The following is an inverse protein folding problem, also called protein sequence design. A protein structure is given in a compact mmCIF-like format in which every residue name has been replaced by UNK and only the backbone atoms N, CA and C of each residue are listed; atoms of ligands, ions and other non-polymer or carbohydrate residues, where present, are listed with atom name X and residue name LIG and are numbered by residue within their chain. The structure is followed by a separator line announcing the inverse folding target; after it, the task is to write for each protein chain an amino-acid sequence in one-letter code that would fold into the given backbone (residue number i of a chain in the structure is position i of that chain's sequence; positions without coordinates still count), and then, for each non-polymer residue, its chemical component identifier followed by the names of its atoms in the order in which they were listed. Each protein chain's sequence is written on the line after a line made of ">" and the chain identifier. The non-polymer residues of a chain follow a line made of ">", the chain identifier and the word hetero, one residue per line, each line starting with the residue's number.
data_IF_151957650602
#
_entry.id   IF_151957650602
#
_cell.length_a   1.000
_cell.length_b   1.000
_cell.length_c   1.000
_cell.angle_alpha   90.00
_cell.angle_beta   90.00
_cell.angle_gamma   90.00
#
_symmetry.space_group_name_H-M   'P 1'
#
loop_
_entity.id
_entity.type
_entity.pdbx_description
1 polymer ?
#
# COMPACT_ATOMS: atom_id res chain seq x y z
N UNK A 1 -18.36 -50.81 -49.67
CA UNK A 1 -18.02 -49.47 -49.52
C UNK A 1 -18.26 -48.85 -48.74
N UNK A 2 -16.70 -49.16 -47.89
CA UNK A 2 -16.73 -48.34 -46.61
C UNK A 2 -16.47 -46.79 -46.55
N UNK A 3 -17.23 -45.91 -46.27
CA UNK A 3 -17.30 -44.79 -46.52
C UNK A 3 -16.34 -44.28 -45.22
N UNK A 4 -14.76 -43.76 -45.33
CA UNK A 4 -14.31 -43.24 -43.94
C UNK A 4 -14.49 -42.42 -44.08
N UNK A 5 -15.04 -41.82 -42.37
CA UNK A 5 -14.85 -40.68 -42.12
C UNK A 5 -13.63 -39.98 -41.61
N UNK A 6 -13.05 -38.52 -41.83
CA UNK A 6 -11.81 -37.92 -42.01
C UNK A 6 -12.71 -36.57 -40.76
N UNK A 7 -12.31 -37.12 -39.89
CA UNK A 7 -12.39 -36.07 -38.21
C UNK A 7 -11.17 -34.57 -38.41
N UNK A 8 -11.52 -34.08 -39.07
CA UNK A 8 -10.62 -32.82 -38.87
C UNK A 8 -10.56 -32.16 -37.70
N UNK A 9 -9.61 -32.43 -36.53
CA UNK A 9 -9.96 -31.68 -35.40
C UNK A 9 -9.24 -30.23 -35.57
N UNK A 10 -10.10 -29.29 -35.04
CA UNK A 10 -9.73 -27.51 -35.63
C UNK A 10 -8.72 -27.41 -33.49
N UNK A 11 -6.99 -27.29 -34.10
CA UNK A 11 -7.29 -26.36 -33.29
C UNK A 11 -7.30 -25.25 -32.64
N UNK A 12 -7.82 -24.83 -31.76
CA UNK A 12 -8.25 -23.71 -31.46
C UNK A 12 -7.18 -22.99 -30.36
N UNK A 13 -6.46 -22.12 -31.08
CA UNK A 13 -5.18 -21.75 -30.07
C UNK A 13 -5.82 -20.74 -28.58
N UNK A 14 -5.99 -20.91 -27.80
CA UNK A 14 -6.26 -20.58 -26.99
C UNK A 14 -4.74 -19.58 -26.06
N UNK A 15 -5.28 -18.04 -26.29
CA UNK A 15 -4.41 -17.25 -25.41
C UNK A 15 -4.57 -17.62 -23.91
N UNK A 16 -3.54 -17.73 -23.22
CA UNK A 16 -3.11 -17.90 -21.70
C UNK A 16 -2.41 -16.63 -21.46
N UNK A 17 -3.18 -15.57 -20.89
CA UNK A 17 -2.55 -14.57 -19.97
C UNK A 17 -2.38 -14.69 -19.01
N UNK A 18 -1.15 -14.99 -18.70
CA UNK A 18 -1.20 -15.12 -17.15
C UNK A 18 -0.80 -14.14 -16.31
N UNK A 19 -1.13 -14.58 -15.09
CA UNK A 19 -1.59 -13.08 -14.29
C UNK A 19 -0.56 -11.84 -13.99
N UNK A 20 -0.93 -10.89 -14.44
CA UNK A 20 -0.33 -9.53 -14.17
C UNK A 20 0.56 -9.19 -13.02
N UNK A 21 1.59 -9.65 -12.00
CA UNK A 21 1.79 -8.88 -10.89
C UNK A 21 1.55 -7.72 -10.88
N UNK A 22 2.13 -7.18 -9.59
CA UNK A 22 1.76 -5.66 -9.11
C UNK A 22 2.48 -4.80 -9.88
N UNK A 23 3.82 -5.23 -10.35
CA UNK A 23 4.96 -4.71 -10.64
C UNK A 23 5.98 -6.31 -10.93
N UNK A 24 7.02 -5.84 -12.02
CA UNK A 24 7.30 -6.51 -12.68
C UNK A 24 8.41 -7.57 -11.33
N UNK A 25 8.84 -6.84 -10.44
CA UNK A 25 9.55 -7.47 -9.32
C UNK A 25 9.08 -8.03 -7.75
N UNK A 26 7.23 -7.91 -8.10
CA UNK A 26 6.59 -8.01 -6.96
C UNK A 26 6.74 -9.68 -6.61
N UNK A 27 6.85 -10.04 -5.45
CA UNK A 27 6.43 -11.86 -4.85
C UNK A 27 5.62 -11.70 -4.17
N UNK A 28 5.79 -13.14 -3.75
CA UNK A 28 4.87 -13.80 -2.04
C UNK A 28 3.44 -13.53 -2.33
N UNK A 29 2.83 -13.56 -1.37
CA UNK A 29 1.50 -13.73 -1.37
C UNK A 29 0.66 -12.42 -2.20
N UNK A 30 1.01 -11.38 -1.67
CA UNK A 30 0.77 -10.08 -2.36
C UNK A 30 0.92 -9.56 -3.79
N UNK A 31 2.03 -10.35 -4.45
CA UNK A 31 2.47 -10.29 -6.03
C UNK A 31 1.52 -9.96 -7.10
N UNK A 32 0.20 -10.14 -6.69
CA UNK A 32 -1.16 -10.44 -7.52
C UNK A 32 -1.95 -8.96 -7.02
N UNK A 33 -1.52 -8.14 -5.99
CA UNK A 33 -2.40 -6.58 -6.13
C UNK A 33 -2.83 -5.76 -7.37
N UNK A 34 -3.50 -5.72 -7.78
CA UNK A 34 -3.81 -4.70 -9.07
C UNK A 34 -3.24 -3.16 -8.38
N UNK A 35 -3.73 -2.82 -7.02
CA UNK A 35 -3.89 -1.40 -6.81
C UNK A 35 -4.60 -0.68 -7.52
N UNK A 36 -4.43 0.31 -7.73
CA UNK A 36 -5.56 1.65 -8.31
C UNK A 36 -5.47 1.34 -10.07
N UNK A 37 -4.75 0.20 -10.82
CA UNK A 37 -4.47 -0.21 -12.15
C UNK A 37 -5.94 0.02 -12.90
N UNK A 38 -5.79 1.15 -13.63
CA UNK A 38 -7.29 1.20 -14.49
C UNK A 38 -7.89 2.13 -14.21
N UNK A 39 -7.59 2.87 -13.13
CA UNK A 39 -8.43 3.95 -11.72
C UNK A 39 -7.67 5.58 -12.85
N UNK A 40 -8.13 6.29 -11.44
CA UNK A 40 -7.48 7.78 -11.85
C UNK A 40 -6.32 7.85 -11.44
N UNK A 41 -5.29 8.91 -11.95
CA UNK A 41 -4.17 9.32 -11.63
C UNK A 41 -4.46 10.42 -10.70
N UNK A 42 -4.12 10.35 -9.05
CA UNK A 42 -4.17 11.67 -8.39
C UNK A 42 -2.82 12.21 -8.26
N UNK A 43 -2.31 13.38 -8.42
CA UNK A 43 -1.25 14.33 -8.13
C UNK A 43 -1.23 14.76 -6.43
N UNK A 44 -0.27 14.38 -5.43
CA UNK A 44 -0.11 15.17 -4.16
C UNK A 44 0.76 16.37 -4.93
N UNK A 45 0.56 17.57 -4.58
CA UNK A 45 1.05 18.70 -5.09
C UNK A 45 0.95 19.77 -3.86
N UNK A 46 0.83 19.60 -3.00
CA UNK A 46 1.15 20.05 -1.82
C UNK A 46 1.28 19.20 -0.23
N UNK A 47 2.51 19.47 0.68
CA UNK A 47 2.75 18.55 2.11
C UNK A 47 1.62 19.05 2.95
N UNK A 48 0.54 20.15 2.45
CA UNK A 48 -0.13 20.15 3.97
C UNK A 48 -1.02 19.19 4.42
N UNK A 49 -1.43 18.78 5.79
CA UNK A 49 -1.80 17.97 6.30
C UNK A 49 -3.34 18.03 5.21
N UNK A 50 -4.19 18.50 5.12
CA UNK A 50 -5.74 18.49 4.17
C UNK A 50 -5.37 19.46 3.01
N UNK A 51 -6.46 19.31 2.18
CA UNK A 51 -6.97 19.90 0.81
C UNK A 51 -6.72 19.61 -0.54
N UNK A 52 -7.27 20.11 -1.18
CA UNK A 52 -7.45 19.73 -2.25
C UNK A 52 -5.48 19.05 -2.84
N UNK A 53 -5.43 18.35 -3.49
CA UNK A 53 -4.25 17.87 -3.62
C UNK A 53 -2.72 17.27 -2.46
N UNK A 54 -3.55 17.20 -1.28
CA UNK A 54 -3.01 16.88 -0.60
C UNK A 54 -2.62 15.10 -0.51
N UNK A 55 -2.21 14.24 0.35
CA UNK A 55 -1.88 13.25 0.69
C UNK A 55 -3.65 12.71 0.91
N UNK A 56 -3.81 13.39 2.04
CA UNK A 56 -5.24 12.88 3.02
C UNK A 56 -6.19 13.27 1.44
N UNK A 57 -6.17 14.44 1.11
CA UNK A 57 -7.48 14.57 0.02
C UNK A 57 -7.77 13.66 -0.99
N UNK A 58 -6.11 12.76 -1.42
CA UNK A 58 -5.68 12.10 -2.57
C UNK A 58 -6.34 10.78 -2.32
N UNK A 59 -5.77 10.06 -0.76
CA UNK A 59 -6.31 8.71 0.08
C UNK A 59 -7.98 8.58 -0.30
N UNK A 60 -8.19 10.15 0.34
CA UNK A 60 -9.98 10.34 0.32
C UNK A 60 -10.88 9.89 -0.47
N UNK A 61 -10.25 9.71 -1.75
CA UNK A 61 -10.97 9.64 -3.51
C UNK A 61 -11.53 8.68 -3.59
N UNK A 62 -12.41 7.97 -3.67
CA UNK A 62 -13.18 6.43 -3.75
C UNK A 62 -12.63 6.50 -5.31
N UNK A 63 -12.86 4.73 -5.60
CA UNK A 63 -12.74 3.77 -6.51
C UNK A 63 -10.98 3.97 -6.86
N UNK A 64 -10.72 2.77 -7.71
CA UNK A 64 -9.57 2.45 -8.32
C UNK A 64 -8.69 4.20 -8.34
N UNK A 65 -7.48 3.91 -7.50
CA UNK A 65 -6.80 5.45 -8.32
C UNK A 65 -4.52 4.96 -7.71
N UNK A 66 -4.52 5.70 -8.42
CA UNK A 66 -2.72 5.93 -8.50
C UNK A 66 -2.60 6.87 -7.84
N UNK A 67 -1.97 7.02 -6.52
CA UNK A 67 -1.47 8.15 -6.24
C UNK A 67 0.08 8.84 -6.44
N UNK A 68 0.54 9.74 -7.25
CA UNK A 68 1.89 10.19 -7.60
C UNK A 68 1.97 11.42 -7.01
N UNK A 69 3.22 11.58 -6.60
CA UNK A 69 3.73 13.50 -6.44
C UNK A 69 4.83 14.02 -6.93
N UNK A 70 4.16 15.29 -7.42
CA UNK A 70 4.70 16.58 -8.11
C UNK A 70 5.71 17.30 -6.87
N UNK A 71 5.22 16.63 -5.45
CA UNK A 71 6.10 17.02 -4.47
C UNK A 71 7.04 16.17 -3.64
N UNK A 72 8.19 16.48 -3.00
CA UNK A 72 8.95 15.65 -2.09
C UNK A 72 9.28 16.85 -0.33
N UNK A 73 9.30 16.07 0.59
CA UNK A 73 9.51 16.70 2.19
C UNK A 73 8.68 16.01 3.09
N UNK A 74 8.38 16.41 4.07
CA UNK A 74 7.70 15.61 5.16
C UNK A 74 5.91 15.95 5.13
N UNK A 75 5.56 15.45 5.26
CA UNK A 75 3.87 15.69 5.45
C UNK A 75 3.82 15.15 7.05
N UNK A 76 3.05 16.17 7.84
CA UNK A 76 2.69 15.91 8.97
C UNK A 76 1.35 15.37 9.18
N UNK A 77 0.50 14.64 9.25
CA UNK A 77 -0.58 14.13 9.59
C UNK A 77 -0.61 12.52 9.61
N UNK A 78 -1.60 12.02 9.94
CA UNK A 78 -2.31 10.46 9.79
C UNK A 78 -2.89 10.39 9.09
N UNK A 79 -2.51 9.43 8.37
CA UNK A 79 -3.51 8.74 6.77
C UNK A 79 -4.27 7.60 7.49
N UNK A 80 -5.80 7.54 7.27
CA UNK A 80 -6.54 6.37 7.00
C UNK A 80 -6.94 6.56 5.91
N UNK A 81 -6.35 5.12 5.01
CA UNK A 81 -6.95 4.61 3.62
C UNK A 81 -8.85 4.18 4.14
N UNK A 82 -9.38 4.87 3.76
CA UNK A 82 -10.80 4.69 3.79
C UNK A 82 -11.69 3.61 2.67
N UNK A 83 -10.94 3.26 1.34
CA UNK A 83 -11.07 2.49 0.30
C UNK A 83 -9.90 2.16 -0.38
N UNK A 84 -10.23 1.23 -0.52
CA UNK A 84 -9.24 0.09 -1.57
C UNK A 84 -9.29 0.18 -2.67
N UNK A 85 -8.53 -0.76 -3.23
CA UNK A 85 -8.03 -0.31 -4.90
C UNK A 85 -6.93 1.17 -5.45
N UNK A 86 -6.16 0.95 -4.39
CA UNK A 86 -4.90 2.25 -4.29
C UNK A 86 -3.76 1.55 -4.69
N UNK A 87 -3.06 2.53 -5.04
CA UNK A 87 -1.54 2.58 -5.20
C UNK A 87 -0.74 3.80 -5.01
N UNK A 88 -0.09 4.10 -3.72
CA UNK A 88 0.24 4.96 -3.52
C UNK A 88 1.60 4.74 -4.06
N UNK A 89 2.25 5.42 -5.09
CA UNK A 89 3.84 5.53 -5.92
C UNK A 89 4.74 6.63 -5.45
N UNK A 90 5.54 6.43 -4.10
CA UNK A 90 6.21 7.30 -3.77
C UNK A 90 7.68 7.42 -4.61
N UNK A 91 7.79 6.96 -5.51
CA UNK A 91 9.17 6.69 -6.25
C UNK A 91 8.48 7.83 -7.26
N UNK A 92 7.73 8.38 -7.36
CA UNK A 92 7.26 9.72 -8.41
C UNK A 92 7.86 10.39 -7.46
N UNK A 93 7.56 11.05 -6.38
CA UNK A 93 8.04 12.47 -5.45
C UNK A 93 9.34 12.65 -6.34
N UNK A 94 9.94 13.83 -6.58
CA UNK A 94 11.28 14.40 -6.81
C UNK A 94 12.23 14.56 -5.61
N UNK A 95 13.40 14.67 -5.70
CA UNK A 95 14.73 14.74 -4.73
C UNK A 95 14.24 13.35 -3.92
N UNK A 96 14.01 13.59 -2.74
CA UNK A 96 14.33 13.13 -1.23
C UNK A 96 13.10 12.07 -0.93
N UNK A 97 11.93 12.28 -1.97
CA UNK A 97 11.07 11.32 -1.49
C UNK A 97 9.83 11.72 -0.52
N UNK A 98 9.20 11.11 0.11
CA UNK A 98 8.16 11.49 0.87
C UNK A 98 8.33 11.20 2.17
N UNK A 99 8.03 11.80 3.68
CA UNK A 99 8.32 10.82 4.60
C UNK A 99 6.83 11.37 5.35
N UNK A 100 6.29 10.41 5.77
CA UNK A 100 4.73 10.54 6.60
C UNK A 100 5.51 10.65 8.09
N UNK A 101 4.81 11.86 8.81
CA UNK A 101 5.33 11.83 10.13
C UNK A 101 3.96 11.79 11.17
N UNK A 102 3.35 10.60 10.77
CA UNK A 102 1.95 10.19 11.19
C UNK A 102 1.84 8.52 10.69
N UNK A 103 0.53 8.42 11.17
CA UNK A 103 0.12 6.53 11.52
C UNK A 103 -0.19 6.51 10.01
N UNK A 104 -0.20 5.52 9.41
CA UNK A 104 -0.43 4.65 8.25
C UNK A 104 -1.83 3.49 8.72
N UNK A 105 -3.14 4.11 8.09
CA UNK A 105 -3.80 3.29 8.60
C UNK A 105 -5.13 2.20 7.49
N UNK A 106 -5.78 1.35 7.91
CA UNK A 106 -7.03 1.24 7.01
C UNK A 106 -8.22 1.45 7.99
N UNK A 107 -9.40 1.65 7.83
CA UNK A 107 -10.24 1.62 9.16
C UNK A 107 -10.20 0.22 9.61
N UNK A 108 -10.54 0.39 11.16
CA UNK A 108 -10.97 -0.94 11.80
C UNK A 108 -12.03 -1.63 11.96
N UNK A 109 -12.23 -2.60 11.47
CA UNK A 109 -13.34 -3.29 11.18
C UNK A 109 -13.70 -3.38 10.06
N UNK A 110 -13.47 -2.67 9.42
CA UNK A 110 -13.76 -2.11 7.95
C UNK A 110 -13.23 -3.18 6.41
N UNK A 111 -12.98 -3.68 5.86
CA UNK A 111 -12.39 -4.64 4.65
C UNK A 111 -12.14 -3.60 3.86
N UNK A 112 -10.58 -3.41 3.85
CA UNK A 112 -10.01 -2.43 2.84
C UNK A 112 -9.02 -3.16 1.97
N UNK A 113 -9.47 -3.72 0.67
CA UNK A 113 -8.00 -4.35 -0.17
C UNK A 113 -7.50 -4.04 -1.16
N UNK A 114 -6.71 -4.22 -1.45
CA UNK A 114 -5.99 -4.48 -2.68
C UNK A 114 -4.98 -3.06 -2.57
N UNK A 115 -4.31 -3.23 -1.92
CA UNK A 115 -2.94 -1.92 -1.99
C UNK A 115 -1.80 -1.92 -1.92
N UNK A 116 -1.30 -1.11 -3.31
CA UNK A 116 0.13 -1.15 -3.07
C UNK A 116 0.98 0.22 -2.64
N UNK A 117 1.62 -0.14 -1.66
CA UNK A 117 1.91 0.96 -1.41
C UNK A 117 4.27 1.03 -1.50
N UNK A 118 4.09 1.84 -2.32
CA UNK A 118 5.85 1.88 -2.69
C UNK A 118 6.68 3.38 -2.09
N UNK A 119 8.14 3.02 -1.60
CA UNK A 119 8.82 3.47 -1.86
C UNK A 119 8.62 5.44 -0.37
N UNK A 120 7.82 4.97 0.01
CA UNK A 120 7.58 5.86 1.44
C UNK A 120 8.52 5.59 2.68
N UNK A 121 8.75 6.89 3.68
CA UNK A 121 9.16 6.50 4.43
C UNK A 121 7.71 7.01 6.10
N UNK A 122 7.78 5.93 6.77
CA UNK A 122 6.29 6.38 7.57
C UNK A 122 7.34 6.19 9.29
N UNK A 123 7.06 7.44 9.98
CA UNK A 123 7.53 8.02 11.42
C UNK A 123 6.28 8.85 12.17
N UNK A 124 5.36 7.91 12.74
CA UNK A 124 4.85 8.53 13.71
C UNK A 124 5.14 9.27 14.60
N UNK A 125 4.78 10.55 15.24
CA UNK A 125 5.53 11.13 16.20
C UNK A 125 5.24 9.92 17.82
N UNK A 126 6.19 10.91 19.06
CA UNK A 126 6.11 10.24 19.93
C UNK A 126 4.38 10.11 20.56
N UNK A 127 3.86 9.18 21.04
CA UNK A 127 2.49 8.99 21.63
C UNK A 127 2.60 10.04 22.92
N UNK A 128 3.23 10.98 23.53
CA UNK A 128 3.24 11.89 24.80
C UNK A 128 3.39 10.68 25.52
N UNK A 129 3.73 9.79 26.22
CA UNK A 129 3.50 9.03 27.28
C UNK A 129 2.14 8.91 27.99
N UNK A 130 1.30 8.59 27.09
CA UNK A 130 -0.59 8.84 27.35
C UNK A 130 -0.89 7.15 27.54
N UNK A 131 -0.81 6.74 28.87
CA UNK A 131 -0.58 5.31 29.18
C UNK A 131 -1.98 5.01 29.45
N UNK A 132 -2.52 3.94 28.28
CA UNK A 132 -1.82 3.18 27.53
C UNK A 132 -1.90 4.03 26.24
N UNK A 133 -0.50 3.48 25.96
CA UNK A 133 -0.71 4.30 24.37
C UNK A 133 -1.54 3.33 23.20
N UNK A 134 -2.48 4.17 22.88
CA UNK A 134 -3.47 4.10 21.95
C UNK A 134 -2.90 2.94 20.92
N UNK A 135 -2.43 1.72 20.70
CA UNK A 135 -1.87 1.17 19.72
C UNK A 135 -1.08 1.65 18.55
N UNK A 136 -0.07 2.29 19.30
CA UNK A 136 0.71 3.56 17.82
C UNK A 136 1.39 2.97 17.18
N UNK A 137 0.43 2.27 16.05
CA UNK A 137 1.87 1.51 14.71
C UNK A 137 1.81 2.14 13.80
N UNK A 138 3.16 2.19 13.82
CA UNK A 138 3.31 2.84 12.29
C UNK A 138 2.67 2.88 11.05
N UNK A 139 2.33 1.58 10.91
CA UNK A 139 1.62 1.14 9.50
C UNK A 139 0.69 -0.25 10.56
N UNK A 140 -1.11 -0.05 10.42
CA UNK A 140 -1.88 -0.79 11.12
C UNK A 140 -3.22 -1.09 9.60
N UNK A 141 -2.83 -1.90 9.22
CA UNK A 141 -3.85 -2.71 8.40
C UNK A 141 -4.72 -3.43 8.83
N UNK A 142 -5.64 -3.69 9.26
CA UNK A 142 -7.06 -4.51 9.90
C UNK A 142 -7.88 -4.87 8.55
N UNK A 143 -7.97 -6.28 8.69
CA UNK A 143 -9.65 -7.08 7.89
C UNK A 143 -8.97 -6.81 6.34
N UNK A 144 -7.71 -6.19 5.95
CA UNK A 144 -7.15 -6.04 4.54
C UNK A 144 -6.38 -6.69 4.25
N UNK A 145 -6.22 -7.05 2.95
CA UNK A 145 -6.36 -8.21 1.88
C UNK A 145 -5.58 -8.05 0.39
N UNK A 146 -4.58 -8.95 -0.33
CA UNK A 146 -3.56 -8.05 -1.33
C UNK A 146 -3.43 -7.09 -1.02
N UNK A 147 -1.96 -6.95 -0.33
CA UNK A 147 -1.36 -6.00 -0.17
C UNK A 147 0.03 -6.26 -0.43
N UNK A 148 0.68 -5.03 -1.04
CA UNK A 148 1.95 -5.34 -1.30
C UNK A 148 2.90 -3.87 -0.71
N UNK A 149 3.49 -3.62 -0.14
CA UNK A 149 4.26 -2.79 0.91
C UNK A 149 6.02 -3.29 -0.10
N UNK A 150 6.16 -2.32 -0.40
CA UNK A 150 7.72 -2.28 -1.15
C UNK A 150 8.54 -1.31 -1.60
N UNK A 151 9.93 -1.18 -0.64
CA UNK A 151 10.88 -0.31 -0.84
C UNK A 151 10.53 0.71 0.31
N UNK A 152 9.32 0.54 1.21
CA UNK A 152 9.49 0.82 2.14
C UNK A 152 10.43 1.68 3.55
N UNK A 153 10.26 2.06 4.51
CA UNK A 153 11.11 2.03 5.57
C UNK A 153 10.29 2.74 6.88
N UNK A 154 10.06 1.93 7.52
CA UNK A 154 9.55 2.54 8.70
C UNK A 154 10.00 2.44 10.10
N UNK A 155 9.94 2.93 11.21
CA UNK A 155 10.31 3.42 12.30
C UNK A 155 9.56 4.10 13.35
N UNK A 156 9.95 4.05 14.48
CA UNK A 156 9.40 4.78 15.65
C UNK A 156 7.37 4.25 16.06
N UNK A 157 7.25 2.89 15.09
CA UNK A 157 6.52 2.34 16.02
C UNK A 157 6.44 2.48 17.71
N UNK A 158 4.89 2.24 18.06
CA UNK A 158 5.09 2.57 19.72
C UNK A 158 4.64 1.58 20.23
N UNK A 159 4.01 0.37 19.62
CA UNK A 159 3.43 -0.64 19.98
C UNK A 159 4.29 -1.30 18.58
N UNK A 160 3.40 -1.87 17.38
CA UNK A 160 4.29 -2.01 15.97
C UNK A 160 4.80 -1.28 15.45
N UNK A 161 5.92 -1.76 14.63
CA UNK A 161 5.97 -1.06 13.29
C UNK A 161 5.03 -1.20 12.24
N UNK A 162 4.28 -2.18 11.89
CA UNK A 162 4.02 -2.78 11.30
C UNK A 162 2.75 -4.09 11.73
N UNK A 163 1.51 -3.74 11.99
CA UNK A 163 0.74 -4.46 12.33
C UNK A 163 -0.29 -5.40 11.08
N UNK A 164 -0.51 -6.37 11.04
CA UNK A 164 -1.39 -6.66 10.08
C UNK A 164 -2.34 -7.38 10.61
N UNK A 165 -3.55 -7.44 11.00
CA UNK A 165 -4.43 -8.24 11.88
C UNK A 165 -5.65 -8.30 11.65
N UNK A 166 -6.52 -9.32 12.14
CA UNK A 166 -8.14 -9.77 12.16
C UNK A 166 -8.29 -10.06 10.54
N UNK A 167 -7.74 -11.10 10.17
CA UNK A 167 -7.85 -11.86 8.93
C UNK A 167 -7.25 -11.13 7.41
N UNK A 168 -6.47 -10.30 8.23
CA UNK A 168 -5.40 -10.35 6.78
C UNK A 168 -5.19 -11.30 6.40
N UNK A 169 -4.97 -10.98 5.51
CA UNK A 169 -3.79 -11.96 4.28
C UNK A 169 -3.76 -11.74 2.82
N UNK A 170 -2.70 -12.55 2.02
CA UNK A 170 -2.24 -12.31 0.83
C UNK A 170 -1.38 -10.76 0.83
N UNK A 171 -0.51 -10.65 1.88
CA UNK A 171 0.36 -10.29 2.32
C UNK A 171 1.94 -10.08 1.63
N UNK A 172 2.56 -9.23 0.93
CA UNK A 172 3.39 -9.15 0.82
C UNK A 172 4.57 -8.06 1.50
N UNK A 173 5.46 -7.61 2.35
CA UNK A 173 6.35 -6.61 2.54
C UNK A 173 8.04 -7.17 2.32
N UNK A 174 8.26 -6.19 1.52
CA UNK A 174 9.74 -6.69 0.32
C UNK A 174 10.45 -5.42 0.16
N UNK A 175 12.06 -5.51 -0.08
CA UNK A 175 13.17 -4.65 -0.04
C UNK A 175 12.78 -2.98 0.90
N UNK A 176 12.55 -3.77 2.02
CA UNK A 176 11.61 -2.95 2.48
C UNK A 176 12.83 -2.69 4.65
N UNK A 177 13.07 -1.25 4.35
CA UNK A 177 13.24 -1.11 5.71
C UNK A 177 12.80 -1.54 7.11
N UNK A 178 12.85 -1.81 8.13
CA UNK A 178 11.98 -1.85 9.47
C UNK A 178 13.09 -1.82 10.72
N UNK A 179 13.05 -0.97 11.44
CA UNK A 179 13.94 -0.30 12.11
C UNK A 179 13.08 0.15 13.86
N UNK A 180 13.98 0.45 14.48
CA UNK A 180 14.00 0.53 15.73
C UNK A 180 12.11 1.47 16.38
N UNK A 181 11.65 0.59 17.34
CA UNK A 181 10.20 1.20 17.82
C UNK A 181 10.88 3.05 18.59
N UNK A 182 9.87 3.57 18.49
CA UNK A 182 10.69 4.44 19.67
C UNK A 182 10.52 4.88 21.03
N UNK A 183 10.31 3.40 21.33
CA UNK A 183 10.57 3.67 23.33
C UNK A 183 11.86 2.15 23.12
N UNK A 184 12.86 2.75 22.40
CA UNK A 184 13.91 2.13 22.48
C UNK A 184 14.97 2.69 23.88
N UNK A 185 14.28 2.94 25.04
CA UNK A 185 14.74 3.83 25.94
C UNK A 185 16.00 3.48 26.47
N UNK A 186 16.88 2.25 25.70
CA UNK A 186 18.36 1.69 26.45
C UNK A 186 19.53 2.11 25.38
N UNK A 187 19.36 3.70 24.75
CA UNK A 187 21.05 3.66 24.70
C UNK A 187 21.28 4.74 25.60
#
# INVERSE_FOLDING_TARGET
>A
MSTLKILILFCLSFKTYAQLTAFPEAQGFGAFATGGRGGSVLKVTTLAATGVGSLSWAVNQPGARIIVFDVSGIITTDIEIPHGDITIAGQTAPGAGITLVGHLTTQFGVETNNIIIRHLRIRPPNPNAQWPPNQHDSIQFSSANNIILDHIDVSHGADENIDMWDGAHHITIQWSNISFPIYDVAN
#
